data_IF_702998042417
#
_entry.id   IF_702998042417
#
_cell.length_a   1.000
_cell.length_b   1.000
_cell.length_c   1.000
_cell.angle_alpha   90.00
_cell.angle_beta   90.00
_cell.angle_gamma   90.00
#
_symmetry.space_group_name_H-M   'P 1'
#
loop_
_entity.id
_entity.type
_entity.pdbx_description
1 polymer ?
#
# COMPACT_ATOMS: atom_id res chain seq x y z
N UNK A 1 10.18 0.99 -3.21
CA UNK A 1 10.85 1.80 -2.85
C UNK A 1 11.17 2.36 -1.75
N UNK A 2 11.80 3.22 -1.37
CA UNK A 2 11.58 3.87 0.54
C UNK A 2 10.41 4.91 0.15
N UNK A 3 10.82 5.78 -0.63
CA UNK A 3 9.49 7.23 -1.48
C UNK A 3 7.58 6.12 -0.83
N UNK A 4 7.62 5.01 -2.22
CA UNK A 4 6.24 4.61 -2.18
C UNK A 4 6.00 3.90 -0.64
N UNK A 5 6.98 3.15 0.49
CA UNK A 5 6.25 2.77 1.88
C UNK A 5 6.24 4.27 2.51
N UNK A 6 6.97 5.15 2.83
CA UNK A 6 6.29 5.96 3.07
C UNK A 6 5.03 7.00 3.35
N UNK A 7 5.07 7.03 1.38
CA UNK A 7 3.47 7.61 1.27
C UNK A 7 2.28 6.37 1.19
N UNK A 8 2.52 5.30 1.53
CA UNK A 8 1.55 4.08 1.66
C UNK A 8 1.26 4.75 3.41
N UNK A 9 2.88 4.31 4.04
CA UNK A 9 1.73 4.54 5.35
C UNK A 9 0.90 5.82 5.82
N UNK A 10 1.69 7.14 5.38
CA UNK A 10 0.87 8.82 5.06
C UNK A 10 -0.45 8.22 4.58
N UNK A 11 -0.97 7.86 3.43
CA UNK A 11 -2.15 7.01 3.24
C UNK A 11 -3.04 6.58 3.72
N UNK A 12 -2.36 5.56 4.33
CA UNK A 12 -3.14 4.46 6.02
C UNK A 12 -3.16 5.25 6.93
N UNK A 13 -2.44 6.94 7.26
CA UNK A 13 -2.25 7.55 8.51
C UNK A 13 -3.79 8.92 8.56
N UNK A 14 -3.79 9.12 7.08
CA UNK A 14 -5.38 10.25 6.74
C UNK A 14 -6.82 9.75 7.57
N UNK A 15 -6.54 8.20 7.73
CA UNK A 15 -8.06 7.67 8.53
C UNK A 15 -8.08 8.06 9.81
N UNK A 16 -7.23 7.87 10.78
CA UNK A 16 -6.81 7.95 12.05
C UNK A 16 -6.93 9.13 12.39
N UNK A 17 -6.41 10.25 11.28
CA UNK A 17 -5.65 11.33 12.00
C UNK A 17 -7.28 12.48 11.37
N UNK A 18 -7.57 11.95 10.47
CA UNK A 18 -9.45 12.76 10.39
C UNK A 18 -10.24 12.36 11.74
N UNK A 19 -10.15 10.76 12.24
CA UNK A 19 -11.11 10.43 13.50
C UNK A 19 -10.68 11.18 14.62
N UNK A 20 -9.21 11.41 14.83
CA UNK A 20 -8.81 12.10 16.00
C UNK A 20 -9.05 13.84 15.80
N UNK A 21 -8.93 14.22 15.36
CA UNK A 21 -8.93 15.85 14.92
C UNK A 21 -10.15 15.93 14.36
N UNK A 22 -11.21 15.47 14.23
CA UNK A 22 -12.51 15.79 13.44
C UNK A 22 -12.39 16.48 12.36
N UNK A 23 -11.46 16.57 11.53
CA UNK A 23 -11.45 17.23 10.08
C UNK A 23 -11.81 16.54 8.99
N UNK A 24 -12.96 16.42 8.40
CA UNK A 24 -13.23 15.60 7.17
C UNK A 24 -12.54 16.30 6.13
N UNK A 25 -11.75 17.29 5.75
CA UNK A 25 -10.96 18.18 4.91
C UNK A 25 -9.94 16.94 4.21
N UNK A 26 -9.47 16.26 5.49
CA UNK A 26 -8.01 15.52 5.60
C UNK A 26 -8.47 14.29 4.58
N UNK A 27 -9.35 14.24 3.97
CA UNK A 27 -10.10 12.85 3.21
C UNK A 27 -9.34 12.76 1.89
N UNK A 28 -9.48 14.35 1.48
CA UNK A 28 -9.04 14.75 -0.32
C UNK A 28 -7.65 14.15 -0.34
N UNK A 29 -7.00 14.59 0.84
CA UNK A 29 -5.59 14.07 0.73
C UNK A 29 -5.10 12.75 0.63
N UNK A 30 -5.77 11.60 0.81
CA UNK A 30 -5.55 10.36 0.32
C UNK A 30 -6.13 9.48 -0.60
N UNK A 31 -6.82 10.37 -1.55
CA UNK A 31 -6.64 10.00 -2.83
C UNK A 31 -5.40 10.55 -3.58
N UNK A 32 -4.90 11.74 -3.57
CA UNK A 32 -3.59 12.09 -3.86
C UNK A 32 -2.56 11.22 -3.76
N UNK A 33 -2.03 11.18 -2.14
CA UNK A 33 -1.10 10.14 -1.36
C UNK A 33 -1.22 8.82 -2.25
N UNK A 34 -2.32 8.35 -2.50
CA UNK A 34 -2.66 7.09 -2.67
C UNK A 34 -1.70 6.83 -4.62
N UNK A 35 -2.15 7.69 -5.07
CA UNK A 35 -1.64 8.04 -6.67
C UNK A 35 0.10 8.35 -6.63
N UNK A 36 0.22 9.11 -5.31
CA UNK A 36 1.74 9.17 -5.70
C UNK A 36 2.13 7.87 -5.68
N UNK A 37 1.91 7.01 -4.33
CA UNK A 37 2.44 6.41 -3.75
C UNK A 37 2.33 4.85 -5.05
N UNK A 38 1.56 4.60 -6.35
CA UNK A 38 1.56 4.29 -6.96
C UNK A 38 2.32 4.57 -8.16
N UNK A 39 2.56 5.68 -8.35
CA UNK A 39 4.01 6.41 -9.04
C UNK A 39 4.75 6.04 -8.82
N UNK A 40 5.45 6.06 -7.98
CA UNK A 40 6.79 5.84 -7.20
C UNK A 40 6.77 4.50 -7.11
N UNK A 41 6.01 3.99 -6.97
CA UNK A 41 6.05 2.04 -7.06
C UNK A 41 6.61 1.84 -8.76
N UNK A 42 5.76 2.41 -9.36
CA UNK A 42 5.93 2.68 -11.06
C UNK A 42 7.12 2.98 -11.44
N UNK A 43 7.47 4.43 -11.24
CA UNK A 43 8.68 4.67 -11.23
C UNK A 43 10.10 3.32 -10.72
N UNK A 44 10.13 3.26 -9.63
CA UNK A 44 11.20 2.12 -8.70
C UNK A 44 10.89 1.03 -9.97
N UNK A 45 9.70 0.41 -10.23
CA UNK A 45 9.68 -1.06 -11.05
C UNK A 45 10.56 -0.13 -12.38
N UNK A 46 10.19 1.04 -12.96
CA UNK A 46 10.82 1.15 -14.07
C UNK A 46 12.59 1.53 -14.02
N UNK A 47 12.70 1.90 -12.87
CA UNK A 47 14.39 1.93 -12.59
C UNK A 47 14.88 0.67 -12.39
N UNK A 48 14.06 -0.40 -12.16
CA UNK A 48 14.99 -1.70 -11.57
C UNK A 48 14.80 -2.07 -13.50
N UNK A 49 13.81 -2.22 -13.82
CA UNK A 49 13.75 -2.73 -15.36
C UNK A 49 14.88 -2.00 -16.57
N UNK A 50 14.95 -0.82 -16.65
CA UNK A 50 16.03 0.18 -16.99
C UNK A 50 17.10 -0.38 -16.78
N UNK A 51 17.66 0.29 -15.26
CA UNK A 51 19.02 0.10 -14.78
C UNK A 51 20.01 -0.96 -14.55
N UNK A 52 18.78 -2.36 -14.33
CA UNK A 52 19.35 -3.87 -13.75
C UNK A 52 18.96 -4.64 -14.88
N UNK A 53 17.99 -4.10 -15.90
CA UNK A 53 17.94 -5.31 -16.80
C UNK A 53 17.96 -4.77 -18.04
N UNK A 54 17.99 -3.57 -18.76
CA UNK A 54 18.25 -3.01 -19.55
C UNK A 54 16.79 -3.13 -20.63
N UNK A 55 15.90 -3.45 -19.88
CA UNK A 55 14.39 -3.22 -20.78
C UNK A 55 14.34 -5.00 -21.39
N UNK A 56 15.07 -6.05 -21.27
CA UNK A 56 15.16 -7.47 -21.41
C UNK A 56 14.22 -7.75 -20.84
N UNK A 57 12.54 -8.01 -22.06
CA UNK A 57 11.80 -8.15 -21.01
C UNK A 57 11.48 -9.95 -20.43
N UNK A 58 12.11 -10.92 -21.05
CA UNK A 58 12.21 -12.33 -21.18
C UNK A 58 13.62 -12.16 -19.43
N UNK A 59 14.12 -11.54 -19.66
CA UNK A 59 15.16 -11.59 -18.54
C UNK A 59 14.42 -10.88 -17.25
N UNK A 60 13.64 -9.90 -17.28
CA UNK A 60 12.77 -8.77 -16.54
C UNK A 60 11.94 -10.41 -15.93
N UNK A 61 11.06 -11.17 -16.51
CA UNK A 61 10.56 -11.95 -16.36
C UNK A 61 11.13 -13.28 -15.26
N UNK A 62 12.10 -13.79 -16.05
CA UNK A 62 12.58 -14.64 -15.34
C UNK A 62 13.48 -14.33 -14.01
N UNK A 63 13.81 -13.03 -13.32
CA UNK A 63 14.46 -12.69 -12.75
C UNK A 63 13.41 -12.15 -11.21
N UNK A 64 12.10 -11.66 -11.55
CA UNK A 64 11.17 -11.72 -11.12
C UNK A 64 10.33 -12.80 -10.19
N UNK A 65 10.60 -14.06 -11.25
CA UNK A 65 10.18 -15.49 -9.99
C UNK A 65 11.23 -15.96 -9.93
N UNK A 66 12.90 -15.64 -10.00
CA UNK A 66 13.59 -16.72 -9.40
C UNK A 66 13.79 -15.62 -8.23
N UNK A 67 13.25 -14.38 -7.67
CA UNK A 67 13.62 -13.68 -6.52
C UNK A 67 12.77 -13.45 -5.89
N UNK A 68 12.03 -14.23 -4.76
CA UNK A 68 10.99 -13.89 -3.87
C UNK A 68 11.07 -12.24 -3.35
N UNK A 69 11.76 -12.08 -3.35
CA UNK A 69 11.98 -10.07 -2.85
C UNK A 69 11.40 -9.15 -3.83
N UNK A 70 11.61 -9.74 -5.26
CA UNK A 70 11.37 -8.75 -6.58
C UNK A 70 9.83 -9.61 -6.82
N UNK A 71 9.30 -10.46 -6.77
CA UNK A 71 8.07 -10.85 -6.35
C UNK A 71 7.03 -10.53 -5.89
N UNK A 72 7.27 -10.49 -4.88
CA UNK A 72 6.12 -9.87 -3.33
C UNK A 72 6.77 -8.08 -3.80
N UNK A 73 7.40 -7.53 -4.33
CA UNK A 73 7.14 -6.12 -5.11
C UNK A 73 6.71 -6.11 -6.16
N UNK A 74 6.43 -6.87 -7.58
CA UNK A 74 5.63 -7.11 -8.23
C UNK A 74 4.48 -7.01 -8.00
N UNK A 75 4.46 -8.63 -7.33
CA UNK A 75 2.65 -8.79 -6.58
C UNK A 75 1.87 -7.40 -5.91
N UNK A 76 2.71 -6.64 -5.17
CA UNK A 76 2.31 -5.24 -4.26
C UNK A 76 1.78 -4.31 -5.22
N UNK A 77 2.60 -4.25 -6.23
CA UNK A 77 2.69 -3.36 -7.54
C UNK A 77 1.10 -3.48 -8.42
N UNK A 78 1.28 -5.15 -8.94
CA UNK A 78 -0.23 -5.49 -9.43
C UNK A 78 -0.90 -5.07 -8.87
N UNK A 79 -1.19 -5.62 -7.31
CA UNK A 79 -2.59 -4.95 -6.55
C UNK A 79 -2.86 -3.37 -6.49
N UNK A 80 -1.52 -2.53 -6.65
CA UNK A 80 -1.91 -1.25 -6.81
C UNK A 80 -2.31 -0.71 -7.46
N UNK A 81 -2.20 -1.49 -8.93
CA UNK A 81 -3.15 -1.12 -10.24
C UNK A 81 -4.77 -0.70 -10.40
N UNK A 82 -5.38 -2.21 -9.99
CA UNK A 82 -6.93 -1.78 -10.02
C UNK A 82 -7.03 -0.36 -9.16
N UNK A 83 -6.30 -0.34 -7.59
CA UNK A 83 -6.59 0.83 -6.63
C UNK A 83 -6.44 2.36 -7.77
N UNK A 84 -5.10 2.21 -8.47
CA UNK A 84 -5.00 3.46 -9.26
C UNK A 84 -5.82 3.80 -10.20
N UNK A 85 -6.13 2.74 -11.01
CA UNK A 85 -7.16 2.79 -11.94
C UNK A 85 -8.65 3.30 -11.41
N UNK A 86 -9.28 2.77 -10.31
CA UNK A 86 -10.87 3.51 -10.06
C UNK A 86 -10.50 4.22 -8.60
N UNK A 87 -9.35 4.84 -8.73
CA UNK A 87 -8.79 6.03 -8.03
C UNK A 87 -9.80 7.44 -9.09
N UNK A 88 -10.91 7.04 -9.46
CA UNK A 88 -11.24 8.74 -10.12
C UNK A 88 -12.88 8.43 -9.91
N UNK A 89 -13.42 9.66 -9.87
CA UNK A 89 -15.13 9.93 -9.48
C UNK A 89 -15.74 8.90 -10.54
N UNK A 90 -15.60 8.84 -12.02
CA UNK A 90 -16.54 8.26 -12.73
C UNK A 90 -16.50 6.75 -12.56
N UNK A 91 -15.10 5.96 -11.93
CA UNK A 91 -14.81 4.75 -11.57
C UNK A 91 -15.94 4.59 -10.41
N UNK A 92 -15.64 5.24 -9.49
CA UNK A 92 -16.53 5.50 -8.21
C UNK A 92 -18.41 5.10 -8.60
N UNK A 93 -18.49 6.17 -9.21
CA UNK A 93 -19.97 6.18 -10.19
C UNK A 93 -20.46 4.38 -10.30
N UNK A 94 -19.46 4.39 -11.33
CA UNK A 94 -19.71 3.01 -11.86
C UNK A 94 -19.76 1.21 -11.17
N UNK A 95 -18.85 1.31 -10.57
CA UNK A 95 -18.51 0.12 -9.22
C UNK A 95 -19.95 0.36 -8.25
N UNK A 96 -20.09 1.46 -7.88
CA UNK A 96 -20.59 1.82 -6.37
C UNK A 96 -19.92 1.63 -5.14
N UNK A 97 -20.29 2.54 -4.88
CA UNK A 97 -19.55 2.45 -3.33
C UNK A 97 -19.28 1.77 -2.25
N UNK A 98 -20.22 0.10 -2.21
CA UNK A 98 -19.59 -1.04 -1.53
C UNK A 98 -18.26 -1.55 -2.50
N UNK A 99 -18.72 -1.91 -3.50
CA UNK A 99 -17.46 -3.10 -4.04
C UNK A 99 -16.15 -1.72 -4.53
N UNK A 100 -16.64 -0.74 -4.68
CA UNK A 100 -15.15 0.49 -4.64
C UNK A 100 -14.70 0.20 -3.18
N UNK A 101 -15.45 0.38 -2.36
CA UNK A 101 -14.56 -0.31 -1.02
C UNK A 101 -13.82 -1.16 -0.26
N UNK A 102 -14.55 -2.18 -1.07
CA UNK A 102 -14.52 -3.62 -1.25
C UNK A 102 -12.97 -3.84 -1.89
N UNK A 103 -12.87 -3.29 -2.95
CA UNK A 103 -11.58 -2.93 -4.10
C UNK A 103 -10.41 -2.71 -2.85
N UNK A 104 -10.32 -1.43 -2.25
CA UNK A 104 -9.55 -0.57 -1.98
C UNK A 104 -9.35 -1.31 -0.73
N UNK A 105 -9.57 -2.41 -0.30
CA UNK A 105 -9.50 -2.88 0.87
C UNK A 105 -8.01 -3.63 0.47
N UNK A 106 -7.66 -3.73 -0.73
CA UNK A 106 -6.30 -4.54 -1.28
C UNK A 106 -5.31 -3.36 -0.63
N UNK A 107 -5.18 -2.59 -0.02
CA UNK A 107 -4.41 -1.06 0.07
C UNK A 107 -3.64 -1.69 1.49
N UNK A 108 -4.77 -3.43 2.36
CA UNK A 108 -4.07 -3.69 3.52
C UNK A 108 -2.85 -4.33 3.23
N UNK A 109 -2.91 -5.35 1.91
CA UNK A 109 -2.15 -6.46 1.67
C UNK A 109 -1.53 -5.70 0.92
N UNK A 110 -1.93 -4.69 0.33
CA UNK A 110 -0.29 -3.84 -0.57
C UNK A 110 0.98 -3.43 1.16
N UNK A 111 0.29 -3.10 1.79
CA UNK A 111 0.93 -2.62 3.11
C UNK A 111 1.93 -3.91 3.65
N UNK A 112 0.80 -4.93 3.54
CA UNK A 112 1.72 -6.21 4.13
C UNK A 112 2.94 -6.60 3.33
N UNK A 113 2.64 -7.06 1.82
CA UNK A 113 3.66 -7.12 0.92
C UNK A 113 4.65 -5.93 0.71
N UNK A 114 4.69 -4.62 0.80
CA UNK A 114 5.53 -3.93 0.90
C UNK A 114 6.55 -3.22 1.77
N UNK A 115 5.97 -4.43 3.06
CA UNK A 115 6.83 -4.07 4.62
C UNK A 115 7.61 -5.24 4.21
N UNK A 116 7.26 -6.89 3.42
CA UNK A 116 7.84 -7.99 3.69
C UNK A 116 9.03 -7.93 2.38
N UNK A 117 8.16 -7.10 1.33
CA UNK A 117 9.72 -7.07 0.01
C UNK A 117 10.73 -5.79 0.52
N UNK A 118 10.35 -5.00 1.39
CA UNK A 118 11.72 -3.88 2.04
C UNK A 118 12.18 -4.62 2.77
N UNK A 119 11.96 -5.97 3.95
CA UNK A 119 12.38 -6.40 5.06
C UNK A 119 13.37 -7.59 4.60
N UNK A 120 12.97 -8.14 3.20
CA UNK A 120 14.15 -9.16 2.32
C UNK A 120 15.35 -8.24 1.99
N UNK A 121 14.54 -7.22 1.43
CA UNK A 121 15.71 -6.07 0.52
C UNK A 121 16.69 -6.12 1.27
N UNK A 122 16.19 -5.64 3.09
CA UNK A 122 17.29 -5.20 4.34
C UNK A 122 17.64 -5.68 5.18
N UNK A 123 17.35 -7.12 5.41
CA UNK A 123 17.60 -8.06 6.23
C UNK A 123 18.93 -8.57 5.86
N UNK A 124 19.21 -8.78 4.32
CA UNK A 124 20.51 -9.11 3.40
C UNK A 124 21.71 -8.36 3.79
N UNK A 125 21.66 -6.69 4.47
CA UNK A 125 22.05 -6.08 4.46
C UNK A 125 22.39 -5.87 6.29
N UNK A 126 21.45 -6.80 7.11
CA UNK A 126 21.69 -6.58 8.51
C UNK A 126 21.24 -5.42 8.82
N UNK A 127 20.08 -4.46 8.04
CA UNK A 127 19.62 -2.75 8.33
C UNK A 127 18.11 -3.20 8.66
N UNK A 128 18.17 -3.65 10.43
CA UNK A 128 16.62 -3.60 11.04
C UNK A 128 16.06 -2.52 11.34
N UNK A 129 17.00 -1.76 11.77
CA UNK A 129 16.03 -0.60 12.39
C UNK A 129 14.79 0.13 11.86
N UNK A 130 15.25 0.48 10.31
CA UNK A 130 14.19 0.90 9.59
C UNK A 130 12.91 -0.07 9.18
N UNK A 131 12.95 -1.00 9.27
CA UNK A 131 12.22 -1.84 9.01
C UNK A 131 11.37 -2.13 9.86
N UNK A 132 12.12 -2.06 11.31
CA UNK A 132 12.02 -2.35 12.11
C UNK A 132 10.06 -0.96 12.76
N UNK A 133 11.00 0.18 12.57
CA UNK A 133 10.03 1.57 12.29
C UNK A 133 8.99 1.39 11.63
N UNK A 134 8.92 0.80 9.90
CA UNK A 134 7.69 0.94 9.21
C UNK A 134 7.14 -0.28 10.11
N UNK A 135 7.68 -1.16 10.33
CA UNK A 135 6.46 -2.43 10.59
C UNK A 135 5.67 -1.99 11.95
N UNK A 136 6.29 -1.50 12.72
CA UNK A 136 5.62 -0.87 14.22
C UNK A 136 4.49 0.33 13.98
N UNK A 137 4.94 1.33 12.73
CA UNK A 137 3.63 2.18 11.87
C UNK A 137 2.54 1.60 11.45
N UNK A 138 3.15 0.76 10.73
CA UNK A 138 1.65 -0.17 9.91
C UNK A 138 1.33 -1.30 10.79
N UNK A 139 1.64 -1.50 11.89
CA UNK A 139 1.16 -2.52 13.30
C UNK A 139 0.21 -1.91 13.77
N UNK A 140 0.43 -0.35 14.04
CA UNK A 140 -0.35 0.64 14.76
C UNK A 140 -1.56 1.69 13.98
N UNK A 141 -1.24 1.31 12.47
CA UNK A 141 -2.53 1.94 11.59
C UNK A 141 -3.11 0.64 11.14
N UNK A 142 -2.86 -0.70 11.07
CA UNK A 142 -3.81 -1.37 10.59
C UNK A 142 -4.66 -1.98 12.01
N UNK A 143 -3.72 -2.12 13.44
CA UNK A 143 -4.30 -2.52 14.72
C UNK A 143 -5.54 -1.27 14.69
N UNK A 144 -5.37 -0.51 14.82
CA UNK A 144 -6.42 0.50 15.39
C UNK A 144 -7.26 0.61 14.60
N UNK A 145 -7.37 0.06 13.15
CA UNK A 145 -9.21 -0.06 12.21
C UNK A 145 -9.39 -0.81 12.40
N UNK A 146 -8.57 -2.39 13.17
CA UNK A 146 -9.22 -3.65 13.48
C UNK A 146 -9.82 -3.04 14.82
N UNK A 147 -9.68 -2.48 15.57
CA UNK A 147 -9.99 -2.47 16.60
C UNK A 147 -11.39 -1.27 16.79
N UNK A 148 -10.88 -0.64 15.59
CA UNK A 148 -12.55 0.40 15.37
C UNK A 148 -13.19 -0.51 14.88
N UNK A 149 -13.22 -1.35 14.02
CA UNK A 149 -14.37 -2.43 13.16
C UNK A 149 -14.81 -3.45 14.24
N UNK A 150 -14.07 -3.74 15.15
CA UNK A 150 -14.30 -4.58 16.40
C UNK A 150 -15.40 -4.04 17.31
N UNK A 151 -14.77 -2.46 17.41
CA UNK A 151 -15.85 -1.62 18.30
C UNK A 151 -17.64 -1.27 17.77
N UNK A 152 -17.54 -1.58 16.40
CA UNK A 152 -18.79 -1.24 15.77
C UNK A 152 -19.81 -2.23 15.56
N UNK A 153 -18.67 -3.04 15.71
CA UNK A 153 -19.96 -4.60 15.50
C UNK A 153 -20.92 -4.97 16.65
N UNK A 154 -19.66 -4.72 17.76
CA UNK A 154 -19.88 -4.83 18.94
C UNK A 154 -21.09 -3.87 19.81
N UNK A 155 -21.64 -2.66 19.44
CA UNK A 155 -22.42 -1.91 19.39
C UNK A 155 -23.90 -2.05 18.71
N UNK A 156 -23.56 -2.91 17.44
CA UNK A 156 -24.45 -3.51 16.66
C UNK A 156 -25.23 -4.52 17.27
N UNK A 157 -24.80 -5.19 17.40
CA UNK A 157 -25.11 -6.84 18.53
C UNK A 157 -26.01 -6.76 19.55
N UNK A 158 -25.99 -5.08 20.25
CA UNK A 158 -26.20 -5.09 21.64
C UNK A 158 -27.60 -4.18 21.61
N UNK A 159 -28.48 -4.29 20.43
CA UNK A 159 -29.37 -3.86 20.28
C UNK A 159 -30.88 -4.90 19.38
#
# INVERSE_FOLDING_TARGET
GDWTLRLLCLTLAVTPLRTWFAQPAWARFRRMLGLFAFFYASLHFLAYSAFDMGFVWPDIAADIVKRPFILVGFCALVLMLPLAATSFNRAIRALGAARWQALHRLVYGVALLGILHFFWMRASKHRFGEVALYAAILAVLLGWRVWKAMGTRWTAGSR
#
